data_IF_785162775213
#
_entry.id   IF_785162775213
#
_cell.length_a   1.000
_cell.length_b   1.000
_cell.length_c   1.000
_cell.angle_alpha   90.00
_cell.angle_beta   90.00
_cell.angle_gamma   90.00
#
_symmetry.space_group_name_H-M   'P 1'
#
loop_
_entity.id
_entity.type
_entity.pdbx_description
1 polymer ?
#
# COMPACT_ATOMS: atom_id res chain seq x y z
N UNK A 1 6.57 -16.70 -98.04
CA UNK A 1 6.02 -15.42 -97.08
C UNK A 1 7.13 -14.96 -96.45
N UNK A 2 7.75 -13.94 -96.73
CA UNK A 2 9.50 -13.80 -97.13
C UNK A 2 9.21 -12.22 -96.22
N UNK A 3 8.30 -12.24 -95.38
CA UNK A 3 8.07 -11.13 -94.77
C UNK A 3 7.70 -10.58 -93.44
N UNK A 4 8.26 -11.48 -92.38
CA UNK A 4 8.28 -11.56 -90.98
C UNK A 4 9.72 -11.23 -90.31
N UNK A 5 10.34 -12.32 -90.82
CA UNK A 5 12.01 -11.95 -90.61
C UNK A 5 12.74 -10.92 -91.23
N UNK A 6 12.02 -9.94 -91.86
CA UNK A 6 12.45 -8.69 -92.10
C UNK A 6 12.47 -7.05 -91.09
N UNK A 7 11.70 -7.00 -90.03
CA UNK A 7 11.54 -6.31 -89.45
C UNK A 7 12.06 -6.23 -88.15
N UNK A 8 12.97 -7.64 -87.52
CA UNK A 8 13.28 -8.07 -86.23
C UNK A 8 15.15 -7.04 -86.52
N UNK A 9 16.24 -7.05 -87.87
CA UNK A 9 16.78 -7.05 -88.04
C UNK A 9 17.32 -5.39 -87.91
N UNK A 10 16.01 -4.29 -87.81
CA UNK A 10 16.72 -2.67 -87.87
C UNK A 10 16.78 -2.36 -86.58
N UNK A 11 16.31 -2.63 -85.19
CA UNK A 11 16.13 -2.35 -83.91
C UNK A 11 17.26 -2.29 -83.22
N UNK A 12 18.23 -2.98 -83.84
CA UNK A 12 19.65 -3.70 -83.29
C UNK A 12 20.86 -3.02 -83.64
N UNK A 13 20.74 -1.51 -84.39
CA UNK A 13 21.98 -1.02 -84.58
C UNK A 13 21.97 0.55 -84.23
N UNK A 14 21.01 0.81 -82.44
CA UNK A 14 21.33 1.99 -82.32
C UNK A 14 21.78 2.03 -80.86
N UNK A 15 22.81 1.25 -80.82
CA UNK A 15 23.70 0.91 -79.32
C UNK A 15 25.21 1.14 -79.47
N UNK A 16 25.37 1.94 -80.58
CA UNK A 16 27.27 2.75 -80.45
C UNK A 16 26.95 4.16 -80.64
N UNK A 17 27.60 4.77 -79.31
CA UNK A 17 27.80 6.11 -79.55
C UNK A 17 26.70 7.42 -79.80
N UNK A 18 27.11 8.64 -79.42
CA UNK A 18 26.91 9.96 -79.71
C UNK A 18 25.48 10.12 -79.12
N UNK A 19 25.48 10.96 -78.05
CA UNK A 19 24.77 11.90 -77.70
C UNK A 19 25.17 12.73 -76.68
N UNK A 20 25.86 14.13 -76.99
CA UNK A 20 26.31 14.79 -75.96
C UNK A 20 25.71 16.41 -76.19
N UNK A 21 25.29 16.91 -75.10
CA UNK A 21 25.30 18.07 -74.95
C UNK A 21 23.84 19.33 -74.84
N UNK A 22 23.80 20.23 -74.43
CA UNK A 22 21.90 20.53 -74.12
C UNK A 22 21.20 19.84 -73.38
N UNK A 23 20.20 20.31 -72.31
CA UNK A 23 20.65 21.75 -71.81
C UNK A 23 20.83 21.24 -70.33
N UNK A 24 22.27 22.23 -69.94
CA UNK A 24 22.50 21.73 -68.55
C UNK A 24 22.54 23.62 -67.82
N UNK A 25 22.16 24.50 -68.37
CA UNK A 25 22.09 26.15 -67.64
C UNK A 25 20.99 26.41 -66.67
N UNK A 26 20.05 25.64 -66.94
CA UNK A 26 18.87 25.49 -66.12
C UNK A 26 18.71 24.81 -65.29
N UNK A 27 18.65 23.73 -65.21
CA UNK A 27 18.90 22.62 -64.13
C UNK A 27 19.85 22.79 -63.63
N UNK A 28 21.07 23.25 -63.54
CA UNK A 28 21.90 23.30 -62.68
C UNK A 28 21.86 24.98 -61.82
N UNK A 29 21.01 26.09 -62.10
CA UNK A 29 21.12 26.85 -61.33
C UNK A 29 19.99 26.68 -60.17
N UNK A 30 18.53 25.78 -60.58
CA UNK A 30 18.01 25.30 -59.48
C UNK A 30 18.28 23.99 -58.57
N UNK A 31 19.26 23.62 -58.96
CA UNK A 31 19.82 22.24 -58.12
C UNK A 31 20.80 23.27 -57.12
N UNK A 32 21.75 24.97 -57.25
CA UNK A 32 22.29 25.24 -57.04
C UNK A 32 21.51 26.03 -55.60
N UNK A 33 20.60 26.12 -56.05
CA UNK A 33 19.43 26.90 -55.19
C UNK A 33 18.80 26.22 -54.23
N UNK A 34 18.68 25.13 -54.17
CA UNK A 34 18.05 23.71 -53.27
C UNK A 34 19.43 23.62 -52.90
N UNK A 35 20.89 23.18 -53.07
CA UNK A 35 21.55 22.80 -52.19
C UNK A 35 22.13 24.28 -51.66
N UNK A 36 22.21 25.84 -51.74
CA UNK A 36 22.06 26.84 -50.81
C UNK A 36 20.88 26.69 -49.45
N UNK A 37 19.69 26.29 -49.83
CA UNK A 37 18.76 25.91 -49.58
C UNK A 37 18.78 25.56 -48.45
N UNK A 38 19.34 23.81 -48.88
CA UNK A 38 19.30 23.18 -47.85
C UNK A 38 20.40 23.06 -47.02
N UNK A 39 21.30 23.74 -47.48
CA UNK A 39 22.82 23.88 -46.73
C UNK A 39 22.66 24.89 -45.47
N UNK A 40 21.55 26.06 -45.91
CA UNK A 40 21.43 26.15 -44.98
C UNK A 40 19.77 26.36 -43.73
N UNK A 41 19.07 25.00 -44.10
CA UNK A 41 18.60 24.28 -43.30
C UNK A 41 19.29 23.34 -42.62
N UNK A 42 20.10 22.78 -43.29
CA UNK A 42 21.32 21.96 -42.30
C UNK A 42 22.19 23.04 -41.48
N UNK A 43 22.36 24.03 -41.68
CA UNK A 43 22.85 24.98 -40.53
C UNK A 43 21.87 25.54 -39.62
N UNK A 44 20.46 24.91 -39.80
CA UNK A 44 19.60 25.26 -38.53
C UNK A 44 19.18 23.73 -37.84
N UNK A 45 20.21 22.52 -38.00
CA UNK A 45 19.95 21.94 -37.33
C UNK A 45 21.36 21.22 -36.60
N UNK A 46 21.99 21.99 -36.98
CA UNK A 46 23.25 21.90 -35.38
C UNK A 46 22.85 22.21 -34.13
N UNK A 47 22.49 21.34 -33.63
CA UNK A 47 22.60 20.66 -32.24
C UNK A 47 23.50 21.22 -31.34
N UNK A 48 23.20 22.21 -30.19
CA UNK A 48 24.13 22.32 -29.48
C UNK A 48 25.13 21.03 -28.89
N UNK A 49 26.48 21.29 -29.03
CA UNK A 49 27.62 20.62 -28.41
C UNK A 49 27.30 19.92 -27.09
N UNK A 50 27.93 18.71 -26.72
CA UNK A 50 27.40 18.06 -25.52
C UNK A 50 27.47 18.78 -24.21
N UNK A 51 26.47 18.94 -23.03
CA UNK A 51 27.04 19.80 -22.06
C UNK A 51 26.44 21.20 -22.64
N UNK A 52 25.88 21.76 -23.43
CA UNK A 52 25.37 22.88 -23.64
C UNK A 52 23.92 22.80 -24.23
N UNK A 53 22.98 23.44 -24.09
CA UNK A 53 21.95 23.83 -24.33
C UNK A 53 21.95 25.14 -25.23
N UNK A 54 20.56 25.18 -26.07
CA UNK A 54 20.60 26.39 -26.62
C UNK A 54 19.32 27.44 -26.10
N UNK A 55 20.07 28.77 -26.06
CA UNK A 55 19.19 29.95 -25.41
C UNK A 55 19.68 31.01 -26.02
N UNK A 56 18.14 31.76 -26.91
CA UNK A 56 18.49 32.69 -27.76
C UNK A 56 19.02 32.15 -29.06
N UNK A 57 20.13 33.07 -29.55
CA UNK A 57 21.04 32.30 -30.83
C UNK A 57 21.88 31.51 -30.61
N UNK A 58 22.72 31.37 -28.84
CA UNK A 58 23.59 30.64 -28.58
C UNK A 58 23.64 29.67 -27.83
N UNK A 59 24.45 28.33 -28.10
CA UNK A 59 24.55 27.21 -27.49
C UNK A 59 25.93 27.93 -25.65
N UNK A 60 24.45 27.59 -24.65
CA UNK A 60 25.63 27.99 -23.26
C UNK A 60 25.55 26.88 -22.68
N UNK A 61 26.73 27.49 -21.51
CA UNK A 61 27.09 26.40 -20.72
C UNK A 61 26.43 26.45 -19.55
N UNK A 62 26.02 25.52 -18.46
CA UNK A 62 25.00 25.59 -17.61
C UNK A 62 25.42 26.06 -16.21
N UNK A 63 24.57 26.69 -15.28
CA UNK A 63 25.00 26.98 -13.69
C UNK A 63 25.47 25.87 -13.15
N UNK A 64 26.64 26.17 -11.98
CA UNK A 64 26.51 25.43 -11.16
C UNK A 64 26.16 25.00 -10.09
N UNK A 65 26.22 23.54 -9.36
CA UNK A 65 25.35 23.64 -8.01
C UNK A 65 25.19 24.77 -7.28
N UNK A 66 24.20 25.62 -6.40
CA UNK A 66 24.67 26.60 -5.56
C UNK A 66 24.09 28.08 -6.22
N UNK A 67 23.79 27.34 -7.63
CA UNK A 67 23.52 28.52 -8.83
C UNK A 67 22.31 28.56 -9.41
N UNK A 68 21.71 30.19 -9.97
CA UNK A 68 20.51 29.64 -11.00
C UNK A 68 20.49 30.85 -12.07
N UNK A 69 20.08 30.30 -13.03
CA UNK A 69 20.14 31.65 -14.22
C UNK A 69 19.55 32.96 -13.87
N UNK A 70 19.98 33.86 -13.73
CA UNK A 70 20.17 35.41 -14.00
C UNK A 70 19.37 35.53 -15.61
N UNK A 71 20.24 35.38 -16.25
CA UNK A 71 20.49 35.75 -17.67
C UNK A 71 20.81 34.91 -19.01
N UNK A 72 20.67 35.23 -20.32
CA UNK A 72 21.47 34.07 -20.94
C UNK A 72 22.98 34.72 -20.97
N UNK A 73 23.15 33.43 -21.84
CA UNK A 73 24.96 33.85 -22.20
C UNK A 73 25.40 34.85 -23.42
N UNK A 74 26.27 35.40 -23.31
CA UNK A 74 26.90 36.23 -24.40
C UNK A 74 27.41 35.86 -25.50
N UNK A 75 28.20 34.57 -25.69
CA UNK A 75 28.29 34.38 -26.97
C UNK A 75 28.54 32.42 -26.91
N UNK A 76 28.44 32.16 -28.09
CA UNK A 76 28.64 30.59 -28.33
C UNK A 76 29.14 29.93 -27.08
N UNK A 77 29.33 28.87 -26.60
CA UNK A 77 29.86 28.65 -25.76
C UNK A 77 30.36 29.00 -24.21
N UNK A 78 29.56 30.14 -23.97
CA UNK A 78 29.71 30.76 -22.79
C UNK A 78 28.81 30.15 -21.61
N UNK A 79 29.05 30.43 -20.43
CA UNK A 79 28.42 29.98 -19.43
C UNK A 79 27.27 30.77 -19.26
N UNK A 80 25.96 30.37 -18.71
CA UNK A 80 25.00 31.57 -18.63
C UNK A 80 25.44 32.19 -17.30
N UNK A 81 24.78 33.61 -17.33
CA UNK A 81 24.96 34.34 -16.30
C UNK A 81 24.25 33.81 -15.70
N UNK A 82 25.37 33.07 -14.10
CA UNK A 82 24.16 33.01 -13.06
C UNK A 82 24.62 33.48 -11.60
N UNK A 83 23.50 33.40 -10.85
CA UNK A 83 23.10 33.73 -9.18
C UNK A 83 23.14 32.86 -8.41
N UNK A 84 23.56 33.41 -6.95
CA UNK A 84 23.83 31.89 -6.12
C UNK A 84 22.25 32.00 -5.57
N UNK A 85 22.05 30.68 -5.37
CA UNK A 85 20.43 30.62 -4.20
C UNK A 85 20.61 30.85 -2.77
N UNK A 86 19.40 31.41 -2.09
CA UNK A 86 19.42 31.77 -0.90
C UNK A 86 19.90 30.69 0.08
N UNK A 87 21.29 30.96 0.31
CA UNK A 87 21.83 30.44 1.57
C UNK A 87 20.46 30.03 3.04
N UNK A 88 20.28 28.08 3.16
CA UNK A 88 19.35 27.57 3.90
C UNK A 88 18.17 28.07 3.94
N UNK A 89 17.77 28.91 2.47
CA UNK A 89 16.68 28.30 1.99
C UNK A 89 16.44 27.90 0.52
N UNK A 90 17.20 27.92 -0.14
CA UNK A 90 17.08 27.30 -1.51
C UNK A 90 19.04 26.99 -1.95
N UNK A 91 18.46 25.48 -2.82
CA UNK A 91 19.55 24.70 -3.10
C UNK A 91 19.56 24.15 -4.51
N UNK A 92 20.87 24.07 -5.24
CA UNK A 92 20.77 23.32 -6.20
C UNK A 92 21.89 22.58 -6.13
N UNK A 93 21.36 20.98 -6.45
CA UNK A 93 22.36 20.04 -6.41
C UNK A 93 23.33 19.16 -7.48
N UNK A 94 22.89 20.13 -8.64
CA UNK A 94 23.30 19.70 -10.06
C UNK A 94 23.14 20.55 -10.79
N UNK A 95 24.20 20.63 -12.44
CA UNK A 95 24.23 21.47 -13.20
C UNK A 95 23.16 21.84 -13.96
N UNK A 96 22.64 22.91 -13.86
CA UNK A 96 21.24 22.72 -14.74
C UNK A 96 20.98 24.55 -15.61
N UNK A 97 20.15 24.83 -16.21
CA UNK A 97 19.64 25.96 -17.16
C UNK A 97 18.35 26.61 -16.57
N UNK A 98 17.69 26.20 -15.17
CA UNK A 98 16.62 26.76 -14.29
C UNK A 98 17.04 27.75 -14.04
N UNK A 99 16.04 29.18 -13.92
CA UNK A 99 16.58 30.47 -13.30
C UNK A 99 15.71 30.65 -11.95
N UNK A 100 15.00 29.06 -11.51
CA UNK A 100 15.13 28.91 -10.08
C UNK A 100 16.16 27.53 -9.25
N UNK A 101 16.33 28.18 -8.26
CA UNK A 101 16.35 27.32 -7.26
C UNK A 101 15.22 26.40 -6.43
N UNK A 102 15.81 25.04 -5.96
CA UNK A 102 15.11 24.22 -5.10
C UNK A 102 14.89 24.96 -3.83
N UNK A 103 13.43 24.87 -3.18
CA UNK A 103 13.62 25.25 -1.89
C UNK A 103 14.07 24.38 -1.01
N UNK A 104 14.83 24.46 0.24
CA UNK A 104 15.24 23.64 1.09
C UNK A 104 14.02 22.46 2.04
N UNK A 105 14.27 21.64 2.06
CA UNK A 105 13.23 20.44 2.46
C UNK A 105 12.85 20.57 4.63
N UNK A 106 12.28 20.85 5.01
CA UNK A 106 11.72 20.66 6.41
C UNK A 106 11.67 19.13 7.12
N UNK A 107 12.44 19.39 8.09
CA UNK A 107 12.11 17.81 8.91
C UNK A 107 11.18 18.23 9.90
N UNK A 108 9.57 17.49 9.79
CA UNK A 108 9.26 18.37 10.73
C UNK A 108 8.83 16.98 11.73
N UNK A 109 8.88 17.98 12.71
CA UNK A 109 8.82 17.35 14.28
C UNK A 109 7.67 16.60 14.81
N UNK A 110 6.60 17.10 14.00
CA UNK A 110 5.16 16.17 14.36
C UNK A 110 5.59 14.32 13.48
N UNK A 111 5.91 15.19 12.56
CA UNK A 111 6.18 13.29 11.66
C UNK A 111 7.07 12.79 12.44
N UNK A 112 7.75 12.47 13.34
CA UNK A 112 9.06 12.41 14.27
C UNK A 112 10.24 12.18 13.67
N UNK A 113 10.58 13.78 12.83
CA UNK A 113 11.87 13.63 12.10
C UNK A 113 12.50 14.83 12.56
N UNK A 114 13.71 14.78 12.60
CA UNK A 114 14.68 16.03 13.03
C UNK A 114 15.87 16.33 11.54
N UNK A 115 16.36 17.36 11.97
CA UNK A 115 17.63 17.61 10.93
C UNK A 115 19.26 16.88 11.49
N UNK A 116 19.17 15.95 10.59
CA UNK A 116 20.73 15.35 10.56
C UNK A 116 22.09 16.58 9.77
N UNK A 117 21.09 16.99 8.83
CA UNK A 117 22.04 17.82 8.20
C UNK A 117 21.24 19.60 7.58
N UNK A 118 21.91 20.50 7.85
CA UNK A 118 21.78 21.77 7.74
C UNK A 118 21.22 21.97 5.69
N UNK A 119 20.59 22.64 5.62
CA UNK A 119 20.33 23.04 3.83
C UNK A 119 21.57 24.08 3.52
N UNK A 120 22.19 23.89 2.59
CA UNK A 120 23.31 24.70 1.95
C UNK A 120 22.98 24.71 0.84
N UNK A 121 23.14 26.16 -0.12
CA UNK A 121 23.09 26.35 -1.57
C UNK A 121 23.64 24.70 -2.30
N UNK A 122 24.38 24.11 -2.25
CA UNK A 122 24.76 22.85 -2.94
C UNK A 122 23.69 21.56 -2.35
N UNK A 123 23.42 21.18 -1.20
CA UNK A 123 22.63 20.29 -0.64
C UNK A 123 21.66 20.27 -0.02
N UNK A 124 20.54 19.76 -0.05
CA UNK A 124 19.10 20.35 0.59
C UNK A 124 19.60 19.61 1.95
N UNK A 125 18.38 19.86 3.02
CA UNK A 125 18.37 19.48 4.60
C UNK A 125 17.75 18.08 4.37
N UNK A 126 19.03 17.39 5.41
CA UNK A 126 18.90 15.87 5.33
C UNK A 126 18.19 15.48 6.78
N UNK A 127 17.31 14.97 6.54
CA UNK A 127 16.58 14.91 7.50
C UNK A 127 16.71 13.21 8.12
N UNK A 128 16.59 12.94 9.84
CA UNK A 128 16.51 11.47 10.06
C UNK A 128 15.71 11.12 11.02
N UNK A 129 15.36 10.08 11.37
CA UNK A 129 14.46 9.92 12.81
C UNK A 129 14.95 10.27 13.86
N UNK A 130 14.32 11.11 14.90
CA UNK A 130 14.43 11.19 16.02
C UNK A 130 14.75 9.83 16.88
N UNK A 131 15.32 10.58 18.15
CA UNK A 131 15.37 9.40 19.23
C UNK A 131 14.49 8.83 19.49
N UNK A 132 14.13 7.62 19.81
CA UNK A 132 12.50 6.41 20.12
C UNK A 132 11.63 6.19 18.62
N UNK A 133 12.46 7.02 17.30
CA UNK A 133 11.29 6.98 16.24
C UNK A 133 12.70 6.02 14.93
N UNK A 134 11.53 5.31 14.11
CA UNK A 134 12.18 4.85 13.09
C UNK A 134 11.82 4.88 11.99
N UNK A 135 12.46 4.31 10.98
CA UNK A 135 11.83 3.72 9.20
C UNK A 135 12.31 2.87 9.18
N UNK A 136 11.53 2.00 8.38
CA UNK A 136 11.96 0.73 7.29
C UNK A 136 12.49 1.61 6.02
N UNK A 137 11.94 2.23 5.61
CA UNK A 137 12.78 2.44 3.92
C UNK A 137 13.03 4.09 4.13
N UNK A 138 14.12 4.39 4.31
CA UNK A 138 14.98 5.63 3.56
C UNK A 138 14.66 6.30 1.95
N UNK A 139 14.37 6.99 1.56
CA UNK A 139 14.13 8.36 2.39
C UNK A 139 12.61 8.44 3.49
N UNK A 140 12.76 9.25 4.41
CA UNK A 140 11.61 8.67 5.20
C UNK A 140 10.84 9.98 5.26
N UNK A 141 9.36 10.08 4.81
CA UNK A 141 8.57 11.34 4.65
C UNK A 141 7.87 11.29 6.40
N UNK A 142 7.76 10.23 7.01
CA UNK A 142 7.12 10.20 8.62
C UNK A 142 8.48 8.69 8.85
N UNK A 143 8.44 9.17 10.88
CA UNK A 143 8.90 8.10 11.10
C UNK A 143 7.63 7.95 12.31
N UNK A 144 7.97 6.69 13.00
CA UNK A 144 7.08 5.41 13.49
C UNK A 144 7.70 5.15 15.02
N UNK A 145 7.05 5.41 16.16
CA UNK A 145 7.35 5.55 17.30
C UNK A 145 7.32 3.93 17.56
N UNK A 146 9.14 3.98 18.16
CA UNK A 146 9.41 2.37 18.52
C UNK A 146 8.70 2.03 20.26
N UNK A 147 7.98 0.67 19.75
CA UNK A 147 6.99 0.62 21.00
C UNK A 147 8.28 0.05 22.16
N UNK A 148 7.22 0.05 23.59
CA UNK A 148 7.73 -0.45 24.18
C UNK A 148 7.75 -1.99 24.19
N UNK A 149 8.83 -2.80 24.75
CA UNK A 149 9.36 -3.91 24.99
C UNK A 149 8.31 -4.66 26.26
N UNK A 150 7.78 -5.41 26.34
CA UNK A 150 6.67 -6.02 28.06
C UNK A 150 7.64 -7.28 28.29
N UNK A 151 8.74 -7.71 27.45
CA UNK A 151 9.71 -8.37 27.83
C UNK A 151 10.83 -8.39 28.17
N UNK A 152 11.41 -6.99 27.38
CA UNK A 152 12.69 -6.25 27.33
C UNK A 152 13.02 -6.85 25.95
N UNK A 153 14.43 -5.93 25.34
CA UNK A 153 14.69 -4.98 24.41
C UNK A 153 15.66 -6.41 23.98
N UNK A 154 15.77 -7.14 22.81
CA UNK A 154 16.80 -7.98 22.23
C UNK A 154 17.69 -7.18 21.40
N UNK A 155 17.29 -5.89 20.56
CA UNK A 155 18.08 -5.40 19.92
C UNK A 155 17.55 -3.91 19.96
N UNK A 156 18.62 -2.80 20.42
CA UNK A 156 17.83 -1.46 20.29
C UNK A 156 17.26 -0.53 18.89
N UNK A 157 16.54 -0.27 19.45
CA UNK A 157 15.36 0.64 18.10
C UNK A 157 16.52 1.82 17.54
N UNK A 158 16.98 1.53 16.41
CA UNK A 158 17.70 2.66 15.56
C UNK A 158 17.13 3.50 14.71
N UNK A 159 17.68 4.51 14.29
CA UNK A 159 16.65 5.52 13.16
C UNK A 159 16.48 4.47 11.97
N UNK A 160 16.60 3.73 11.25
CA UNK A 160 16.75 2.88 10.17
C UNK A 160 16.48 1.54 10.70
N UNK A 161 16.58 0.90 11.69
CA UNK A 161 15.89 -0.52 11.68
C UNK A 161 14.68 -0.26 13.27
N UNK A 162 13.74 -1.27 13.07
CA UNK A 162 12.41 -1.49 14.08
C UNK A 162 13.41 -2.77 14.92
N UNK A 163 12.89 -2.00 16.59
CA UNK A 163 13.74 -2.86 16.96
C UNK A 163 13.08 -4.58 17.47
N UNK A 164 13.99 -5.35 17.99
CA UNK A 164 13.36 -6.85 18.28
C UNK A 164 12.88 -7.09 19.77
N UNK A 165 11.49 -6.93 20.15
CA UNK A 165 11.27 -7.65 21.60
C UNK A 165 11.28 -8.64 21.66
N UNK A 166 12.01 -9.08 22.70
CA UNK A 166 11.94 -10.28 23.16
C UNK A 166 9.99 -10.83 23.34
N UNK A 167 10.29 -12.36 22.53
CA UNK A 167 9.29 -13.13 22.19
C UNK A 167 9.00 -14.10 23.84
N UNK A 168 8.76 -13.56 25.30
CA UNK A 168 8.73 -14.02 26.45
C UNK A 168 8.35 -15.67 26.43
N UNK A 169 9.43 -16.12 26.60
CA UNK A 169 9.04 -18.18 26.27
C UNK A 169 7.69 -18.14 27.01
N UNK A 170 6.71 -18.83 26.30
CA UNK A 170 5.73 -19.57 27.25
C UNK A 170 6.54 -20.88 27.71
N UNK A 171 6.74 -21.09 29.10
CA UNK A 171 7.70 -22.01 29.72
C UNK A 171 6.54 -23.44 29.76
N UNK A 172 7.33 -24.65 29.75
CA UNK A 172 6.55 -25.80 29.73
C UNK A 172 6.10 -26.14 30.69
N UNK A 173 4.71 -25.62 30.94
CA UNK A 173 4.11 -26.04 31.75
C UNK A 173 3.03 -27.24 31.65
N UNK A 174 3.05 -27.63 30.73
CA UNK A 174 2.37 -28.60 29.90
C UNK A 174 3.10 -30.26 30.64
N UNK A 175 4.42 -30.16 31.81
CA UNK A 175 4.69 -31.21 31.66
C UNK A 175 3.62 -31.41 33.22
N UNK A 176 3.63 -30.60 33.80
CA UNK A 176 2.45 -30.68 35.37
C UNK A 176 1.34 -31.15 35.17
N UNK A 177 0.86 -31.34 33.72
CA UNK A 177 -0.49 -32.03 33.16
C UNK A 177 0.06 -33.53 33.05
N UNK A 178 1.17 -33.97 32.90
CA UNK A 178 1.57 -35.37 32.66
C UNK A 178 1.66 -35.86 33.90
N UNK A 179 2.54 -34.91 35.18
CA UNK A 179 2.28 -35.09 36.44
C UNK A 179 0.95 -35.42 36.80
N UNK A 180 0.00 -34.69 36.47
CA UNK A 180 -1.15 -35.65 37.60
C UNK A 180 -1.66 -36.75 36.24
N UNK A 181 -1.80 -36.72 35.24
CA UNK A 181 -2.48 -37.68 34.25
C UNK A 181 -1.98 -39.27 34.75
N UNK A 182 -0.78 -39.59 34.85
CA UNK A 182 -0.33 -40.47 34.92
C UNK A 182 -0.30 -40.90 36.62
N UNK A 183 -0.76 -40.62 37.40
CA UNK A 183 -0.99 -41.04 38.49
C UNK A 183 -3.02 -41.75 38.93
N UNK A 184 -3.66 -40.47 37.82
CA UNK A 184 -5.03 -40.92 37.78
C UNK A 184 -5.24 -42.39 36.55
N UNK A 185 -4.71 -42.56 35.74
CA UNK A 185 -4.68 -43.43 34.63
C UNK A 185 -4.01 -44.27 35.75
N UNK A 186 -3.39 -44.48 36.43
CA UNK A 186 -2.30 -45.61 37.29
C UNK A 186 -3.57 -46.39 38.34
N UNK A 187 -4.41 -45.39 39.22
CA UNK A 187 -5.11 -45.72 40.27
C UNK A 187 -6.57 -45.94 39.55
N UNK A 188 -7.23 -45.64 38.49
CA UNK A 188 -8.31 -46.27 37.36
C UNK A 188 -7.96 -47.49 36.90
N UNK A 189 -6.70 -48.01 36.58
CA UNK A 189 -6.23 -49.30 35.96
C UNK A 189 -6.51 -50.50 37.35
N UNK A 190 -5.53 -49.67 38.70
CA UNK A 190 -6.04 -50.59 39.83
C UNK A 190 -7.06 -50.59 40.48
N UNK A 191 -7.97 -49.66 40.31
CA UNK A 191 -9.13 -49.98 40.44
C UNK A 191 -10.59 -50.62 39.58
N UNK A 192 -9.89 -50.83 38.34
CA UNK A 192 -10.22 -51.97 37.09
C UNK A 192 -9.91 -52.99 37.46
N UNK A 193 -8.74 -53.89 38.45
CA UNK A 193 -8.37 -54.91 39.18
C UNK A 193 -9.41 -55.40 39.91
N UNK A 194 -10.21 -56.84 39.83
CA UNK A 194 -11.23 -57.59 40.44
C UNK A 194 -10.46 -57.42 41.78
N UNK A 195 -11.29 -56.54 43.09
CA UNK A 195 -10.14 -57.05 44.45
C UNK A 195 -11.35 -58.46 44.59
N UNK A 196 -10.86 -59.16 45.00
CA UNK A 196 -11.18 -60.49 45.56
C UNK A 196 -11.00 -60.04 47.33
N UNK A 197 -12.29 -59.49 47.79
CA UNK A 197 -12.64 -59.92 49.35
C UNK A 197 -14.25 -60.02 49.73
N UNK A 198 -14.12 -61.06 50.87
CA UNK A 198 -15.44 -61.80 51.40
C UNK A 198 -16.79 -60.77 51.61
N UNK A 199 -17.90 -61.35 51.55
CA UNK A 199 -19.46 -61.54 52.26
C UNK A 199 -20.03 -60.32 52.34
N UNK A 200 -21.28 -60.40 52.75
CA UNK A 200 -22.43 -59.35 52.27
C UNK A 200 -23.28 -59.21 53.80
N UNK A 201 -23.62 -58.46 54.46
CA UNK A 201 -24.85 -58.25 54.01
C UNK A 201 -25.13 -56.80 54.18
N UNK A 202 -26.45 -56.15 54.24
CA UNK A 202 -28.13 -56.57 53.30
C UNK A 202 -28.71 -55.03 53.91
N UNK A 203 -29.77 -55.05 52.98
CA UNK A 203 -30.96 -54.11 53.21
C UNK A 203 -30.92 -52.70 52.27
N UNK A 204 -31.99 -52.02 51.80
CA UNK A 204 -33.28 -51.91 51.61
C UNK A 204 -33.26 -51.60 50.24
N UNK A 205 -34.82 -51.93 49.88
CA UNK A 205 -35.19 -51.41 47.99
C UNK A 205 -36.03 -50.18 48.17
N UNK A 206 -36.10 -49.49 47.53
CA UNK A 206 -36.99 -48.70 46.92
C UNK A 206 -37.51 -48.30 45.50
N UNK A 207 -38.20 -48.20 44.92
CA UNK A 207 -38.48 -47.91 43.40
C UNK A 207 -38.20 -46.18 42.81
N UNK A 208 -38.00 -46.04 41.81
CA UNK A 208 -38.36 -45.63 40.26
C UNK A 208 -39.16 -44.07 40.53
N UNK A 209 -39.18 -43.74 40.02
CA UNK A 209 -38.91 -42.99 38.73
C UNK A 209 -38.66 -41.36 38.66
N UNK A 210 -37.75 -40.48 37.63
CA UNK A 210 -37.44 -40.93 36.41
C UNK A 210 -36.01 -39.81 35.96
N UNK A 211 -35.35 -39.84 34.75
CA UNK A 211 -35.18 -38.71 34.09
C UNK A 211 -34.37 -37.38 34.26
N UNK A 212 -33.84 -36.84 34.74
CA UNK A 212 -33.01 -35.57 33.90
C UNK A 212 -31.49 -35.67 33.65
N UNK A 213 -31.54 -35.02 32.53
CA UNK A 213 -30.33 -35.00 31.25
C UNK A 213 -29.23 -34.19 32.04
N UNK A 214 -28.14 -34.89 31.89
CA UNK A 214 -27.04 -34.42 32.01
C UNK A 214 -26.73 -32.53 31.68
N UNK A 215 -26.22 -31.96 33.13
CA UNK A 215 -25.67 -30.76 32.76
C UNK A 215 -24.00 -30.85 32.05
N UNK A 216 -24.09 -30.96 31.06
CA UNK A 216 -22.47 -30.18 30.11
C UNK A 216 -22.40 -28.95 30.21
N UNK A 217 -20.65 -28.77 30.46
CA UNK A 217 -20.10 -27.45 30.86
C UNK A 217 -20.05 -27.04 29.36
N UNK A 218 -20.31 -25.73 29.46
CA UNK A 218 -20.24 -24.74 28.27
C UNK A 218 -19.17 -24.77 27.54
N UNK A 219 -18.97 -25.26 25.86
CA UNK A 219 -18.34 -25.08 25.56
C UNK A 219 -17.99 -23.72 25.03
N UNK A 220 -16.99 -23.06 24.13
CA UNK A 220 -16.71 -21.92 23.41
C UNK A 220 -17.62 -22.38 21.97
N UNK A 221 -17.95 -23.07 21.09
CA UNK A 221 -17.45 -23.48 20.04
C UNK A 221 -19.47 -22.65 19.87
N UNK A 222 -20.14 -23.05 20.36
CA UNK A 222 -21.56 -22.60 20.25
C UNK A 222 -21.96 -21.48 19.91
N UNK A 223 -20.73 -20.67 20.77
CA UNK A 223 -20.88 -18.93 20.28
C UNK A 223 -20.66 -18.14 18.94
N UNK A 224 -19.89 -19.57 17.90
CA UNK A 224 -19.58 -19.39 16.42
C UNK A 224 -20.44 -19.72 15.76
N UNK A 225 -21.71 -20.44 15.75
CA UNK A 225 -22.25 -20.58 14.76
C UNK A 225 -23.78 -19.68 14.26
N UNK A 226 -23.48 -18.54 15.64
CA UNK A 226 -24.96 -17.28 15.40
C UNK A 226 -24.64 -16.28 15.05
N UNK A 227 -23.65 -16.32 14.35
CA UNK A 227 -23.14 -15.04 13.76
C UNK A 227 -22.55 -15.03 11.98
N UNK A 228 -22.82 -16.30 11.62
CA UNK A 228 -22.89 -16.05 9.90
C UNK A 228 -22.99 -15.63 8.91
N UNK A 229 -24.50 -15.45 9.42
CA UNK A 229 -25.78 -15.03 8.76
C UNK A 229 -26.30 -13.50 8.94
N UNK A 230 -25.27 -12.78 9.65
CA UNK A 230 -25.69 -11.25 10.21
C UNK A 230 -25.28 -10.16 9.05
N UNK A 231 -26.18 -9.45 8.72
CA UNK A 231 -26.43 -8.65 7.63
C UNK A 231 -25.53 -7.63 8.30
N UNK A 232 -24.47 -7.10 7.85
CA UNK A 232 -23.81 -5.81 8.16
C UNK A 232 -24.33 -4.49 7.63
N UNK A 233 -25.02 -4.69 6.79
CA UNK A 233 -25.46 -3.36 6.11
C UNK A 233 -26.26 -2.20 7.09
N UNK A 234 -26.94 -3.33 8.36
CA UNK A 234 -27.13 -2.19 9.34
C UNK A 234 -26.71 -1.48 10.50
N UNK A 235 -25.01 -1.49 10.16
CA UNK A 235 -24.31 -1.50 11.26
C UNK A 235 -22.93 -0.55 10.57
N UNK A 236 -23.14 -0.88 9.43
CA UNK A 236 -21.89 -0.03 8.47
C UNK A 236 -21.82 1.42 9.03
N UNK A 237 -22.57 2.13 9.53
CA UNK A 237 -22.47 3.23 9.98
C UNK A 237 -21.81 3.15 11.36
N UNK A 238 -22.79 2.37 12.12
CA UNK A 238 -22.35 2.35 13.42
C UNK A 238 -20.70 2.29 13.97
N UNK A 239 -19.80 0.85 12.57
CA UNK A 239 -18.84 0.45 12.77
C UNK A 239 -18.35 1.74 11.96
N UNK A 240 -18.11 2.33 11.48
CA UNK A 240 -17.59 3.61 10.74
C UNK A 240 -17.91 4.64 11.80
N UNK A 241 -18.59 5.20 12.44
CA UNK A 241 -18.60 6.05 13.60
C UNK A 241 -17.22 5.61 14.85
N UNK A 242 -17.25 4.27 15.27
CA UNK A 242 -16.06 4.01 15.61
C UNK A 242 -15.23 3.72 15.56
N UNK A 243 -14.76 3.56 14.33
CA UNK A 243 -13.00 3.51 13.94
C UNK A 243 -12.74 5.35 13.35
N UNK A 244 -11.86 5.43 13.24
CA UNK A 244 -10.60 6.59 12.16
C UNK A 244 -11.03 6.51 11.23
N UNK A 245 -10.92 7.53 10.68
CA UNK A 245 -10.69 7.25 9.22
C UNK A 245 -8.99 6.49 8.49
N UNK A 246 -7.83 6.63 9.47
CA UNK A 246 -7.03 6.13 9.53
C UNK A 246 -7.12 3.89 9.52
N UNK A 247 -7.46 3.93 10.71
CA UNK A 247 -8.09 2.24 11.12
C UNK A 247 -8.97 1.95 9.75
N UNK A 248 -10.19 2.64 9.57
CA UNK A 248 -11.42 2.50 8.37
C UNK A 248 -10.16 1.78 7.03
N UNK A 249 -8.95 2.61 6.55
CA UNK A 249 -8.48 2.49 5.55
C UNK A 249 -7.29 1.36 5.33
N UNK A 250 -7.13 1.10 6.60
CA UNK A 250 -6.04 0.26 6.94
C UNK A 250 -6.91 -1.41 7.21
N UNK A 251 -7.80 -1.28 7.57
CA UNK A 251 -8.81 -2.44 7.30
C UNK A 251 -8.59 -2.96 6.30
N UNK A 252 -9.55 -2.52 5.71
CA UNK A 252 -10.04 -2.04 4.16
C UNK A 252 -8.90 -3.08 3.25
N UNK A 253 -7.98 -1.84 3.43
CA UNK A 253 -6.54 -3.12 2.75
C UNK A 253 -6.01 -3.85 3.29
N UNK A 254 -5.87 -4.10 4.47
CA UNK A 254 -5.51 -5.59 4.35
C UNK A 254 -6.43 -6.51 4.46
N UNK A 255 -7.75 -6.36 4.50
CA UNK A 255 -8.59 -7.32 4.10
C UNK A 255 -9.21 -7.14 2.59
N UNK A 256 -8.29 -7.19 1.62
CA UNK A 256 -8.33 -7.15 0.46
C UNK A 256 -9.66 -5.92 -0.48
N UNK A 257 -9.61 -4.84 -0.18
CA UNK A 257 -10.28 -4.06 -0.82
C UNK A 257 -8.70 -3.52 -1.43
N UNK A 258 -8.91 -3.14 -3.37
CA UNK A 258 -7.66 -3.07 -3.93
C UNK A 258 -7.70 -1.29 -3.67
N UNK A 259 -6.05 -1.35 -3.94
CA UNK A 259 -5.69 0.35 -3.17
C UNK A 259 -6.61 1.28 -4.60
N UNK A 260 -6.31 1.04 -5.57
CA UNK A 260 -7.38 2.09 -6.89
C UNK A 260 -8.63 2.28 -6.61
N UNK A 261 -9.47 0.82 -5.79
CA UNK A 261 -11.02 1.63 -5.41
C UNK A 261 -10.88 2.42 -4.43
N UNK A 262 -9.65 2.33 -3.20
CA UNK A 262 -9.46 2.72 -1.91
C UNK A 262 -9.46 4.50 -2.35
N UNK A 263 -8.69 4.71 -3.30
CA UNK A 263 -8.09 5.88 -4.34
C UNK A 263 -9.15 6.67 -4.79
N UNK A 264 -10.41 6.09 -5.85
CA UNK A 264 -11.44 6.57 -5.82
C UNK A 264 -12.26 6.91 -4.61
N UNK A 265 -12.84 6.25 -3.89
CA UNK A 265 -13.11 6.85 -3.06
C UNK A 265 -13.20 7.76 -2.15
N UNK A 266 -11.84 8.13 -1.87
CA UNK A 266 -10.88 9.01 -0.70
C UNK A 266 -11.54 10.54 -2.50
N UNK A 267 -10.98 10.38 -3.47
CA UNK A 267 -10.82 11.34 -4.27
C UNK A 267 -12.64 12.23 -4.16
N UNK A 268 -13.35 10.84 -4.38
CA UNK A 268 -15.25 11.19 -4.81
C UNK A 268 -15.48 11.87 -3.76
N UNK A 269 -14.89 11.53 -2.26
CA UNK A 269 -15.66 12.33 -1.22
C UNK A 269 -14.75 12.64 -0.49
N UNK A 270 -13.68 14.33 -0.91
CA UNK A 270 -12.60 14.08 -0.03
C UNK A 270 -12.94 15.30 0.86
N UNK A 271 -13.56 15.83 0.88
CA UNK A 271 -14.65 16.85 2.26
C UNK A 271 -15.06 16.40 3.31
N UNK A 272 -15.96 14.85 2.82
CA UNK A 272 -16.72 14.37 3.83
C UNK A 272 -16.03 12.97 4.29
N UNK A 273 -15.55 12.95 5.41
CA UNK A 273 -14.63 12.13 6.30
C UNK A 273 -15.80 10.86 6.83
N UNK A 274 -16.94 11.35 7.13
CA UNK A 274 -17.61 10.09 7.60
C UNK A 274 -17.93 9.39 6.25
N UNK A 275 -18.97 10.10 5.45
CA UNK A 275 -18.89 9.19 3.97
C UNK A 275 -18.05 8.50 3.37
N UNK A 276 -16.99 8.97 3.27
CA UNK A 276 -15.54 8.32 3.16
C UNK A 276 -15.30 6.73 4.20
N UNK A 277 -15.62 6.75 5.89
CA UNK A 277 -15.19 5.55 6.35
C UNK A 277 -16.66 4.96 5.75
N UNK A 278 -17.92 5.20 5.49
CA UNK A 278 -19.09 4.80 4.88
C UNK A 278 -18.80 3.62 4.13
N UNK A 279 -18.17 4.64 2.73
CA UNK A 279 -18.16 3.86 1.52
C UNK A 279 -16.88 2.87 1.32
N UNK A 280 -16.01 3.05 2.04
CA UNK A 280 -14.69 2.44 2.25
C UNK A 280 -15.27 0.35 3.03
N UNK A 281 -15.89 0.83 3.92
CA UNK A 281 -16.84 -0.25 4.51
C UNK A 281 -17.75 -0.98 3.46
N UNK A 282 -18.82 -0.43 2.73
CA UNK A 282 -19.84 -0.91 2.43
C UNK A 282 -19.07 -1.80 0.38
N UNK A 283 -17.82 -0.89 0.18
CA UNK A 283 -17.60 -1.21 -0.99
C UNK A 283 -16.29 -2.88 -0.35
N UNK A 284 -15.71 -2.84 1.01
CA UNK A 284 -15.49 -4.25 1.23
C UNK A 284 -16.50 -5.00 1.66
N UNK A 285 -17.14 -4.42 2.43
CA UNK A 285 -18.48 -5.57 2.24
C UNK A 285 -18.95 -6.37 1.16
N UNK A 286 -19.24 -5.63 -0.04
CA UNK A 286 -19.41 -5.81 -1.61
C UNK A 286 -18.47 -6.74 -1.65
N UNK A 287 -17.09 -6.49 -1.60
CA UNK A 287 -16.55 -7.24 -2.31
C UNK A 287 -16.37 -8.67 -1.67
N UNK A 288 -16.53 -9.11 -0.21
CA UNK A 288 -16.79 -10.40 0.62
C UNK A 288 -17.59 -11.05 0.14
N UNK A 289 -18.82 -10.53 -0.34
CA UNK A 289 -20.13 -11.14 0.10
C UNK A 289 -20.78 -11.06 1.76
N UNK A 290 -22.18 -11.58 2.04
CA UNK A 290 -22.65 -11.15 3.24
C UNK A 290 -22.36 -12.56 3.72
N UNK A 291 -22.44 -13.57 3.10
CA UNK A 291 -21.93 -14.73 4.34
C UNK A 291 -20.11 -15.24 4.98
N UNK A 292 -20.62 -15.05 6.33
CA UNK A 292 -18.88 -14.84 7.14
C UNK A 292 -18.56 -13.50 7.54
N UNK A 293 -19.38 -12.75 7.00
CA UNK A 293 -18.79 -10.88 6.70
C UNK A 293 -18.37 -10.34 8.12
N UNK A 294 -19.19 -10.79 9.00
CA UNK A 294 -19.26 -10.59 10.55
C UNK A 294 -17.93 -11.30 11.25
N UNK A 295 -17.71 -12.60 10.97
CA UNK A 295 -16.57 -13.44 11.24
C UNK A 295 -14.99 -12.69 10.59
N UNK A 296 -15.18 -12.25 9.30
CA UNK A 296 -14.42 -11.79 8.58
C UNK A 296 -13.74 -10.44 9.18
N UNK A 297 -14.80 -9.58 10.01
CA UNK A 297 -14.64 -8.18 10.28
C UNK A 297 -14.02 -8.02 11.22
N UNK A 298 -14.95 -9.33 12.45
CA UNK A 298 -14.12 -9.61 14.06
C UNK A 298 -12.27 -9.88 13.52
N UNK A 299 -12.18 -10.93 12.45
CA UNK A 299 -11.06 -11.42 12.68
C UNK A 299 -10.50 -10.52 12.08
N UNK A 300 -10.40 -9.45 11.33
CA UNK A 300 -9.75 -8.46 10.43
C UNK A 300 -9.29 -7.25 11.31
N UNK A 301 -10.47 -7.03 12.30
CA UNK A 301 -9.83 -5.91 12.93
C UNK A 301 -8.98 -6.71 14.50
N UNK A 302 -8.73 -7.88 14.70
CA UNK A 302 -7.64 -8.50 15.79
C UNK A 302 -6.89 -8.29 14.90
N UNK A 303 -6.56 -9.15 13.60
CA UNK A 303 -5.37 -8.80 12.71
C UNK A 303 -4.93 -7.36 12.27
N UNK A 304 -5.26 -6.46 12.87
CA UNK A 304 -5.00 -4.92 12.76
C UNK A 304 -4.80 -4.25 13.99
N UNK A 305 -4.75 -5.54 15.02
CA UNK A 305 -4.71 -4.96 16.54
C UNK A 305 -5.89 -4.17 18.02
N UNK A 306 -6.93 -3.88 16.37
CA UNK A 306 -8.13 -3.30 17.08
C UNK A 306 -9.17 -4.08 18.12
N UNK A 307 -8.37 -4.79 18.93
CA UNK A 307 -9.39 -5.62 19.69
C UNK A 307 -10.67 -4.76 20.36
N UNK A 308 -10.06 -3.81 21.24
CA UNK A 308 -11.39 -3.19 21.56
C UNK A 308 -12.67 -2.66 20.45
N UNK A 309 -12.28 -2.15 19.42
CA UNK A 309 -13.18 -2.47 18.57
C UNK A 309 -14.04 -3.17 18.30
N UNK A 310 -13.28 -4.58 17.62
CA UNK A 310 -13.64 -5.83 17.44
C UNK A 310 -14.78 -6.48 18.34
N UNK A 311 -14.67 -5.99 19.89
CA UNK A 311 -15.28 -6.44 20.89
C UNK A 311 -16.51 -5.86 21.02
N UNK A 312 -16.41 -4.10 21.22
CA UNK A 312 -17.46 -3.50 21.08
C UNK A 312 -18.40 -3.67 20.37
N UNK A 313 -17.60 -3.86 19.08
CA UNK A 313 -18.70 -4.11 17.96
C UNK A 313 -19.91 -5.30 17.66
N UNK A 314 -19.11 -6.68 18.35
CA UNK A 314 -19.67 -8.15 18.88
C UNK A 314 -20.29 -7.45 19.88
N UNK A 315 -20.62 -6.68 21.40
CA UNK A 315 -21.53 -6.23 22.09
C UNK A 315 -22.31 -5.79 21.21
N UNK A 316 -21.98 -4.58 20.55
CA UNK A 316 -23.40 -4.06 19.88
C UNK A 316 -24.66 -4.70 18.95
N UNK A 317 -23.56 -5.87 18.32
CA UNK A 317 -24.37 -6.70 17.44
C UNK A 317 -25.62 -7.60 18.21
N UNK A 318 -24.74 -8.24 19.30
CA UNK A 318 -25.36 -9.16 20.32
C UNK A 318 -26.43 -8.50 21.33
N UNK A 319 -26.22 -7.54 21.43
CA UNK A 319 -27.53 -6.37 22.25
C UNK A 319 -28.64 -6.32 21.32
N UNK A 320 -28.51 -5.81 19.95
CA UNK A 320 -29.64 -5.88 19.52
C UNK A 320 -30.19 -6.60 18.30
N UNK A 321 -29.72 -8.05 18.69
CA UNK A 321 -30.19 -9.29 18.45
C UNK A 321 -31.04 -9.99 19.78
N UNK A 322 -30.26 -9.70 20.51
CA UNK A 322 -31.40 -10.07 22.51
C UNK A 322 -32.46 -8.95 22.14
N UNK A 323 -32.38 -7.82 21.76
CA UNK A 323 -33.62 -6.91 21.89
C UNK A 323 -34.22 -6.74 21.10
N UNK A 324 -34.40 -7.78 20.08
CA UNK A 324 -35.15 -7.56 18.37
C UNK A 324 -35.93 -9.92 18.99
N UNK A 325 -34.96 -10.29 19.66
CA UNK A 325 -35.64 -12.01 20.31
C UNK A 325 -36.94 -11.54 21.57
N UNK A 326 -36.45 -10.43 22.42
CA UNK A 326 -37.09 -10.20 23.48
C UNK A 326 -38.54 -9.16 22.60
N UNK A 327 -38.15 -8.37 21.51
CA UNK A 327 -39.34 -8.07 21.31
C UNK A 327 -40.13 -9.11 20.19
N UNK A 328 -39.98 -9.79 19.88
CA UNK A 328 -40.70 -10.52 19.29
C UNK A 328 -41.38 -11.66 19.95
N UNK A 329 -40.74 -11.92 20.95
CA UNK A 329 -41.54 -12.80 22.08
C UNK A 329 -42.34 -12.29 22.88
N UNK A 330 -42.36 -10.52 22.94
CA UNK A 330 -43.25 -9.78 23.74
C UNK A 330 -44.95 -9.58 22.59
N UNK A 331 -44.48 -9.90 21.42
CA UNK A 331 -45.18 -9.39 20.30
C UNK A 331 -46.28 -11.12 20.45
N UNK A 332 -45.72 -11.88 20.49
CA UNK A 332 -45.71 -13.34 20.31
C UNK A 332 -47.10 -13.13 21.45
N UNK A 333 -46.61 -13.28 22.94
CA UNK A 333 -47.11 -13.60 23.98
C UNK A 333 -48.57 -12.53 24.40
N UNK A 334 -48.77 -10.88 23.38
CA UNK A 334 -49.97 -10.24 22.92
C UNK A 334 -50.86 -10.93 22.52
N UNK A 335 -50.21 -11.78 21.12
CA UNK A 335 -50.85 -12.36 20.34
C UNK A 335 -51.59 -13.49 20.86
N UNK A 336 -51.51 -14.15 21.57
CA UNK A 336 -51.41 -15.54 22.15
C UNK A 336 -52.62 -14.97 23.27
N UNK A 337 -52.82 -13.85 23.53
CA UNK A 337 -53.86 -13.40 25.09
C UNK A 337 -55.07 -12.80 23.98
N UNK A 338 -55.23 -12.69 23.02
CA UNK A 338 -56.54 -12.37 22.52
C UNK A 338 -57.40 -13.73 21.64
#
# INVERSE_FOLDING_TARGET
NTAIWAFLLQILAICAESSTKADNAQVTNTYSELLKLSKNITKRESGCPEGQQRHGSFCCRPCLPGERKKDDCKADGDKLVCEPCSEGKEYTDKEHYSPTCRRCGICDGEHGLEVEKNCTKTQNTKCRCKSNYFCNTPPCEHCNPCSTCEHGITEDCTPANYHRCNTGSRSHLHWLWFLFLVPVAAAFILWRLPRKSADKPTVKRWRQNNNLPLSEPTSPDTTILFFSDIDLTDYISTIAELMTKSEVTDFVRKNGLKEAKIDEIKNDNLQNTAEQKVQLLRNWYQVHGKKDAFTTLITGLKKIKLCAHADKIKDIVRNDINSKRENTNITNENESQR
#
